data_IF_950768721971
#
_entry.id   IF_950768721971
#
_cell.length_a   1.000
_cell.length_b   1.000
_cell.length_c   1.000
_cell.angle_alpha   90.00
_cell.angle_beta   90.00
_cell.angle_gamma   90.00
#
_symmetry.space_group_name_H-M   'P 1'
#
loop_
_entity.id
_entity.type
_entity.pdbx_description
1 polymer ?
#
# COMPACT_ATOMS: atom_id res chain seq x y z
N UNK A 1 -13.28 4.61 -8.49
CA UNK A 1 -12.66 5.64 -8.59
C UNK A 1 -12.06 6.65 -7.43
N UNK A 2 -10.75 6.40 -7.37
CA UNK A 2 -10.43 7.64 -5.87
C UNK A 2 -10.91 7.36 -5.05
N UNK A 3 -10.09 7.75 -4.17
CA UNK A 3 -9.63 8.58 -3.19
C UNK A 3 -9.26 8.12 -1.54
N UNK A 4 -8.20 7.45 -1.32
CA UNK A 4 -7.57 7.06 -0.13
C UNK A 4 -5.99 7.80 -0.18
N UNK A 5 -5.55 8.65 -0.86
CA UNK A 5 -4.23 9.12 -1.13
C UNK A 5 -4.27 9.92 0.20
N UNK A 6 -3.09 9.39 0.95
CA UNK A 6 -2.42 9.59 1.96
C UNK A 6 -1.82 10.79 1.78
N UNK A 7 -1.99 12.14 2.15
CA UNK A 7 -0.76 12.90 2.47
C UNK A 7 0.13 13.19 2.76
N UNK A 8 1.12 12.43 2.58
CA UNK A 8 2.03 11.88 3.63
C UNK A 8 2.98 13.43 3.18
N UNK A 9 3.41 13.78 4.31
CA UNK A 9 5.16 15.38 4.07
C UNK A 9 5.81 14.03 3.99
N UNK A 10 6.55 14.68 3.35
CA UNK A 10 8.18 14.13 2.39
C UNK A 10 9.10 13.82 3.71
N UNK A 11 9.15 14.58 4.35
CA UNK A 11 9.74 14.16 5.99
C UNK A 11 9.37 12.83 6.46
N UNK A 12 7.85 12.34 6.33
CA UNK A 12 7.52 11.29 7.30
C UNK A 12 7.82 10.18 6.14
N UNK A 13 7.86 10.43 4.93
CA UNK A 13 8.17 9.39 4.07
C UNK A 13 9.47 9.43 4.16
N UNK A 14 10.59 10.03 4.32
CA UNK A 14 12.19 9.66 4.32
C UNK A 14 12.18 9.40 5.61
N UNK A 15 11.53 9.44 7.19
CA UNK A 15 11.89 8.80 8.25
C UNK A 15 10.88 7.01 8.20
N UNK A 16 10.16 7.29 7.31
CA UNK A 16 9.43 5.55 6.59
C UNK A 16 10.60 4.79 6.76
N UNK A 17 11.58 5.36 5.62
CA UNK A 17 12.57 4.82 4.61
C UNK A 17 13.85 4.59 5.41
N UNK A 18 14.11 5.23 6.16
CA UNK A 18 15.23 4.80 7.35
C UNK A 18 14.78 4.07 8.83
N UNK A 19 13.95 3.92 8.95
CA UNK A 19 13.29 3.05 9.59
C UNK A 19 12.96 1.47 9.05
N UNK A 20 12.43 1.15 7.63
CA UNK A 20 12.66 -0.01 6.89
C UNK A 20 10.70 -0.46 7.45
N UNK A 21 10.04 0.97 7.61
CA UNK A 21 8.82 0.38 8.06
C UNK A 21 7.77 0.54 7.09
N UNK A 22 7.41 -1.21 7.79
CA UNK A 22 6.25 -2.22 6.90
C UNK A 22 5.56 -1.78 6.77
N UNK A 23 4.40 -0.83 7.75
CA UNK A 23 3.53 -0.38 7.60
C UNK A 23 3.39 1.06 6.60
N UNK A 24 4.32 1.40 6.01
CA UNK A 24 4.52 2.19 4.43
C UNK A 24 4.55 1.47 3.06
N UNK A 25 4.35 -0.07 3.85
CA UNK A 25 4.82 -0.77 2.19
C UNK A 25 3.61 -0.63 1.26
N UNK A 26 3.89 -0.62 0.20
CA UNK A 26 2.67 -0.13 -0.79
C UNK A 26 1.91 1.42 -0.85
N UNK A 27 2.26 2.44 0.57
CA UNK A 27 1.33 3.36 0.43
C UNK A 27 2.73 4.60 -0.86
N UNK A 28 3.70 4.17 -0.78
CA UNK A 28 4.60 5.18 -1.20
C UNK A 28 5.87 4.39 -1.90
N UNK A 29 6.31 4.72 -3.38
CA UNK A 29 7.65 4.53 -3.20
C UNK A 29 8.67 5.12 -3.55
N UNK A 30 9.82 5.17 -3.36
CA UNK A 30 10.89 5.70 -3.29
C UNK A 30 11.96 6.02 -4.57
N UNK A 31 12.10 6.79 -5.23
CA UNK A 31 12.90 6.75 -6.02
C UNK A 31 14.19 7.97 -6.38
N UNK A 32 14.91 7.08 -6.42
CA UNK A 32 16.61 7.81 -6.39
C UNK A 32 16.88 8.42 -7.29
N UNK A 33 17.63 9.62 -7.60
CA UNK A 33 17.74 10.49 -8.58
C UNK A 33 19.24 10.06 -8.86
N UNK A 34 20.30 9.64 -8.00
CA UNK A 34 21.36 9.28 -8.62
C UNK A 34 21.62 8.13 -9.49
N UNK A 35 21.03 7.01 -9.17
CA UNK A 35 20.89 5.62 -9.18
C UNK A 35 19.45 5.51 -10.60
N UNK A 36 18.37 6.24 -10.37
CA UNK A 36 17.68 6.32 -11.43
C UNK A 36 16.81 5.01 -11.30
N UNK A 37 16.92 4.24 -9.83
CA UNK A 37 16.67 3.52 -9.35
C UNK A 37 14.72 3.76 -8.57
N UNK A 38 13.67 2.94 -8.48
CA UNK A 38 12.74 3.61 -7.31
C UNK A 38 12.62 1.78 -6.64
N UNK A 39 12.39 2.14 -5.24
CA UNK A 39 12.30 1.03 -3.74
C UNK A 39 11.16 1.19 -3.69
N UNK A 40 10.67 0.51 -3.06
CA UNK A 40 9.72 0.17 -1.63
C UNK A 40 10.33 0.87 -0.27
N UNK A 41 9.55 1.38 0.90
CA UNK A 41 9.80 1.30 1.59
C UNK A 41 10.86 0.78 2.93
N UNK A 42 10.19 -0.46 2.64
CA UNK A 42 10.94 -1.96 3.24
C UNK A 42 12.43 -1.95 3.15
N UNK A 43 12.87 -1.44 1.56
CA UNK A 43 13.90 -1.98 1.16
C UNK A 43 15.50 -1.98 1.96
N UNK A 44 15.85 -2.81 2.33
CA UNK A 44 17.55 -3.03 2.79
C UNK A 44 18.69 -2.79 2.32
N UNK A 45 18.13 -1.51 1.07
CA UNK A 45 19.44 -0.98 0.45
C UNK A 45 19.45 0.63 1.42
N UNK A 46 21.05 0.90 1.38
CA UNK A 46 21.31 1.95 2.17
C UNK A 46 20.32 3.26 1.36
N UNK A 47 19.72 3.81 2.77
CA UNK A 47 19.18 4.78 2.69
C UNK A 47 20.17 5.97 2.11
N UNK A 48 19.48 6.58 0.84
CA UNK A 48 19.98 7.85 0.12
C UNK A 48 19.92 9.01 1.13
N UNK A 49 20.68 10.12 0.47
CA UNK A 49 20.39 11.35 1.13
C UNK A 49 18.59 11.71 0.39
N UNK A 50 18.06 12.47 1.42
CA UNK A 50 16.87 13.50 0.96
C UNK A 50 16.65 13.97 -0.07
N UNK A 51 17.50 14.86 -0.42
CA UNK A 51 18.20 15.73 -1.20
C UNK A 51 18.04 15.05 -3.13
N UNK A 52 18.75 13.86 -3.09
CA UNK A 52 18.42 12.73 -3.95
C UNK A 52 17.53 11.88 -4.22
N UNK A 53 16.27 12.07 -3.18
CA UNK A 53 14.97 11.32 -3.28
C UNK A 53 13.89 12.11 -3.46
N UNK A 54 13.04 11.58 -4.44
CA UNK A 54 11.15 11.81 -4.59
C UNK A 54 10.88 10.86 -4.53
N UNK A 55 9.33 11.17 -3.79
CA UNK A 55 8.45 10.15 -3.95
C UNK A 55 7.20 10.09 -4.45
N UNK A 56 6.94 9.14 -4.80
CA UNK A 56 5.76 8.52 -6.01
C UNK A 56 4.61 7.43 -4.85
N UNK A 57 3.09 7.99 -5.17
CA UNK A 57 2.46 7.41 -5.09
C UNK A 57 2.00 5.85 -5.00
N UNK A 58 2.30 5.52 -6.72
CA UNK A 58 2.15 4.49 -7.44
C UNK A 58 3.71 4.00 -7.65
N UNK A 59 4.27 2.50 -7.91
CA UNK A 59 4.86 1.93 -9.04
C UNK A 59 5.06 2.36 -9.96
N UNK A 60 4.14 2.32 -10.72
CA UNK A 60 3.63 2.88 -12.50
C UNK A 60 4.13 4.48 -12.56
N UNK A 61 3.29 5.29 -11.97
CA UNK A 61 3.90 6.87 -11.58
C UNK A 61 5.25 7.11 -11.48
N UNK A 62 6.15 6.00 -10.77
CA UNK A 62 7.57 5.85 -10.82
C UNK A 62 7.98 5.69 -11.86
N UNK A 63 7.58 4.66 -12.44
CA UNK A 63 8.53 4.12 -13.78
C UNK A 63 7.90 4.85 -14.90
N UNK A 64 6.58 5.60 -14.67
CA UNK A 64 6.23 6.52 -15.74
C UNK A 64 7.42 8.05 -16.33
N UNK A 65 7.71 7.99 -14.94
CA UNK A 65 9.14 9.32 -14.29
C UNK A 65 10.29 8.60 -14.92
N UNK A 66 10.52 7.34 -15.49
CA UNK A 66 11.80 6.87 -16.13
C UNK A 66 12.62 6.52 -15.20
N UNK A 67 11.72 5.94 -14.09
CA UNK A 67 12.87 5.26 -12.97
C UNK A 67 12.57 3.43 -13.04
N UNK A 68 14.07 3.10 -12.83
CA UNK A 68 13.63 1.20 -13.19
C UNK A 68 13.26 0.76 -11.58
N UNK A 69 12.56 0.06 -11.87
CA UNK A 69 12.79 -0.94 -10.46
C UNK A 69 13.56 -1.41 -9.70
N UNK A 70 13.59 -1.59 -8.45
CA UNK A 70 14.75 -2.33 -7.53
C UNK A 70 14.49 -3.93 -7.92
N UNK A 71 15.30 -4.26 -8.26
CA UNK A 71 15.75 -6.06 -8.25
C UNK A 71 16.02 -6.55 -7.05
N UNK A 72 16.36 -5.73 -5.98
CA UNK A 72 16.31 -6.33 -4.41
C UNK A 72 14.52 -6.50 -3.51
N UNK A 73 14.41 -4.79 -3.62
CA UNK A 73 13.10 -5.10 -2.87
C UNK A 73 11.58 -5.49 -3.73
N UNK A 74 11.56 -5.82 -5.17
CA UNK A 74 10.77 -6.11 -6.37
C UNK A 74 9.72 -5.32 -6.08
N UNK A 75 9.67 -3.99 -6.22
CA UNK A 75 8.61 -2.93 -6.24
C UNK A 75 7.30 -3.46 -6.60
N UNK A 76 7.08 -4.25 -7.75
CA UNK A 76 6.75 -4.98 -8.53
C UNK A 76 5.56 -5.58 -8.05
N UNK A 77 6.14 -6.52 -6.97
CA UNK A 77 5.38 -7.09 -6.00
C UNK A 77 4.56 -6.56 -4.74
N UNK A 78 5.36 -5.32 -4.80
CA UNK A 78 4.65 -4.53 -4.05
C UNK A 78 2.99 -4.80 -3.50
N UNK A 79 2.16 -5.28 -2.33
CA UNK A 79 0.86 -5.49 -1.41
C UNK A 79 0.33 -4.09 -2.17
N UNK A 80 -1.05 -4.54 -2.58
CA UNK A 80 -1.74 -3.32 -3.19
C UNK A 80 -2.24 -2.16 -1.81
N UNK A 81 -2.54 -2.93 -0.66
CA UNK A 81 -2.56 -1.96 0.33
C UNK A 81 -1.29 -2.63 1.08
N UNK A 82 -0.90 -1.60 2.27
CA UNK A 82 -0.07 -1.72 3.32
C UNK A 82 -0.82 -3.18 4.29
N UNK A 83 0.68 -3.57 4.71
CA UNK A 83 0.48 -4.75 5.58
C UNK A 83 -0.58 -4.58 7.03
N UNK A 84 -0.18 -2.89 7.50
CA UNK A 84 -0.78 -2.15 8.62
C UNK A 84 -2.56 -2.19 8.07
N UNK A 85 -2.79 -2.45 7.21
CA UNK A 85 -4.68 -2.52 6.63
C UNK A 85 -5.07 -3.37 7.11
N UNK A 86 -5.95 -3.50 8.96
CA UNK A 86 -6.60 -4.09 9.05
C UNK A 86 -7.73 -3.84 8.83
N UNK A 87 -8.35 -4.79 8.07
CA UNK A 87 -10.38 -4.31 7.79
C UNK A 87 -10.86 -4.48 9.09
N UNK A 88 -11.80 -3.48 9.11
CA UNK A 88 -12.45 -3.49 10.46
C UNK A 88 -13.36 -4.58 10.60
N UNK A 89 -13.74 -5.08 11.72
CA UNK A 89 -14.32 -6.42 11.76
C UNK A 89 -15.57 -6.62 11.58
N UNK A 90 -16.32 -5.60 11.15
CA UNK A 90 -17.34 -6.02 10.88
C UNK A 90 -16.92 -6.33 8.82
N UNK A 91 -16.20 -5.43 8.58
CA UNK A 91 -15.88 -5.54 7.25
C UNK A 91 -15.37 -7.42 6.87
N UNK A 92 -14.61 -7.87 7.69
CA UNK A 92 -13.50 -8.51 7.72
C UNK A 92 -15.06 -9.94 7.97
N UNK A 93 -15.67 -10.15 9.18
CA UNK A 93 -16.54 -10.85 9.22
C UNK A 93 -17.67 -10.86 7.72
N UNK A 94 -18.01 -9.77 7.43
CA UNK A 94 -19.14 -9.49 5.98
C UNK A 94 -18.31 -10.73 4.62
N UNK A 95 -17.23 -10.10 4.60
CA UNK A 95 -16.17 -10.96 3.52
C UNK A 95 -15.87 -12.54 4.00
N UNK A 96 -16.30 -12.87 5.56
CA UNK A 96 -16.17 -14.42 5.57
C UNK A 96 -17.43 -14.81 5.23
N UNK A 97 -18.32 -14.23 5.15
CA UNK A 97 -20.15 -14.71 5.29
C UNK A 97 -20.33 -14.79 3.50
N UNK A 98 -19.95 -13.72 2.87
CA UNK A 98 -19.95 -13.84 1.26
C UNK A 98 -19.22 -15.14 0.85
N UNK A 99 -17.78 -15.05 1.43
CA UNK A 99 -17.45 -16.43 0.87
C UNK A 99 -17.96 -17.52 0.93
N UNK A 100 -18.59 -17.76 2.00
CA UNK A 100 -19.61 -18.76 2.89
C UNK A 100 -20.83 -19.26 2.12
N UNK A 101 -20.80 -18.12 1.09
CA UNK A 101 -22.43 -18.33 -0.05
C UNK A 101 -23.65 -17.45 0.77
N UNK A 102 -23.31 -16.97 1.70
CA UNK A 102 -24.72 -16.40 2.74
C UNK A 102 -25.26 -15.26 1.91
N UNK A 103 -24.45 -14.70 0.73
CA UNK A 103 -25.01 -13.72 0.13
C UNK A 103 -25.55 -14.01 -0.97
N UNK A 104 -25.45 -15.30 -1.82
CA UNK A 104 -25.98 -15.86 -2.66
C UNK A 104 -27.05 -16.81 -2.01
N UNK A 105 -26.94 -16.91 -1.65
CA UNK A 105 -28.19 -17.80 -0.81
C UNK A 105 -29.61 -17.83 -0.15
N UNK A 106 -29.05 -16.56 0.67
CA UNK A 106 -29.90 -15.91 1.85
C UNK A 106 -30.53 -14.65 1.19
N UNK A 107 -29.34 -14.00 0.44
CA UNK A 107 -29.67 -12.65 0.06
C UNK A 107 -28.68 -11.52 0.31
N UNK A 108 -29.10 -9.91 0.05
CA UNK A 108 -28.64 -8.86 0.94
C UNK A 108 -29.33 -8.61 2.85
N UNK A 109 -30.54 -8.79 2.42
CA UNK A 109 -31.52 -8.63 3.74
C UNK A 109 -30.52 -9.58 5.15
N UNK A 110 -30.62 -10.73 4.94
CA UNK A 110 -30.39 -11.71 5.84
C UNK A 110 -28.53 -11.66 6.05
N UNK A 111 -27.76 -10.86 5.33
CA UNK A 111 -26.42 -10.94 5.47
C UNK A 111 -26.47 -9.53 6.27
N UNK A 112 -26.72 -8.68 6.35
CA UNK A 112 -27.12 -7.28 6.69
C UNK A 112 -27.39 -7.62 8.28
N UNK A 113 -28.36 -8.22 8.43
CA UNK A 113 -29.41 -8.93 9.77
C UNK A 113 -27.66 -9.21 10.86
N UNK A 114 -26.77 -10.35 10.36
CA UNK A 114 -25.62 -11.21 10.67
C UNK A 114 -24.97 -10.11 10.85
N UNK A 115 -24.19 -9.07 10.19
CA UNK A 115 -23.36 -8.37 10.47
C UNK A 115 -24.18 -7.05 11.23
N UNK A 116 -25.28 -7.19 11.93
CA UNK A 116 -25.82 -6.23 12.78
C UNK A 116 -25.66 -4.58 12.34
N UNK A 117 -26.19 -4.51 10.79
CA UNK A 117 -26.33 -3.38 9.95
C UNK A 117 -27.34 -3.54 9.35
N UNK A 118 -28.28 -2.13 9.28
CA UNK A 118 -29.05 -1.77 8.45
C UNK A 118 -29.20 -1.19 6.86
#
# INVERSE_FOLDING_TARGET
>A
MSAMNTHLLTDQCYCAIEQDDARYDGLFFTAVLTTGIFCRPTCTAQTPRAENVRFFATAAAAAEAGFRPCLRCRPETAPEYPTSYTLSPLVSQGLQQIAAGVLDEHGVEELAQRLHVS
#
